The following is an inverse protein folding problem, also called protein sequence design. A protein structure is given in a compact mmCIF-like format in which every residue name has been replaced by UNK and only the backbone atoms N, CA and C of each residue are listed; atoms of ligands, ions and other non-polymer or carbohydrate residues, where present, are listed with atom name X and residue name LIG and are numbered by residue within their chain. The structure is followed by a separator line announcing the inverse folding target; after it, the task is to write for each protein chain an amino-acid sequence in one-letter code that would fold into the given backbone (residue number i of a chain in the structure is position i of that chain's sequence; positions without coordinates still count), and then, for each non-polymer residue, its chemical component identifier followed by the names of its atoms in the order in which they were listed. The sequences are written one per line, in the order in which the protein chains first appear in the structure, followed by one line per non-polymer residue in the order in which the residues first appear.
data_IF_969283130250
#
_entry.id   IF_969283130250
#
_cell.length_a   1.000
_cell.length_b   1.000
_cell.length_c   1.000
_cell.angle_alpha   90.00
_cell.angle_beta   90.00
_cell.angle_gamma   90.00
#
_symmetry.space_group_name_H-M   'P 1'
#
loop_
_entity.id
_entity.type
_entity.pdbx_description
1 polymer ?
#
# COMPACT_ATOMS: atom_id res chain seq x y z
N UNK A 1 -15.63 16.69 12.09
CA UNK A 1 -16.21 16.10 13.52
C UNK A 1 -17.32 16.81 13.93
N UNK A 2 -18.32 16.10 14.62
CA UNK A 2 -19.78 16.29 15.30
C UNK A 2 -19.30 15.96 16.47
N UNK A 3 -19.45 17.10 17.52
CA UNK A 3 -19.17 16.83 18.80
C UNK A 3 -20.59 16.99 19.27
N UNK A 4 -20.60 16.54 20.86
CA UNK A 4 -21.57 16.45 22.34
C UNK A 4 -21.29 16.73 23.05
N UNK A 5 -21.41 17.93 24.11
CA UNK A 5 -20.98 17.75 24.94
C UNK A 5 -19.41 17.83 24.81
N UNK A 6 -18.61 18.75 24.47
CA UNK A 6 -17.19 18.54 24.27
C UNK A 6 -16.05 17.44 23.58
N UNK A 7 -17.36 16.50 23.61
CA UNK A 7 -17.06 14.78 22.81
C UNK A 7 -17.23 14.68 21.74
N UNK A 8 -16.19 14.13 21.29
CA UNK A 8 -16.54 13.86 19.62
C UNK A 8 -17.18 12.67 19.43
N UNK A 9 -18.37 12.54 18.87
CA UNK A 9 -18.85 11.33 18.74
C UNK A 9 -18.99 10.77 17.49
N UNK A 10 -18.76 11.62 15.91
CA UNK A 10 -18.86 11.33 14.87
C UNK A 10 -17.59 12.15 13.82
N UNK A 11 -17.12 11.16 12.96
CA UNK A 11 -16.86 11.82 11.85
C UNK A 11 -17.21 11.40 10.46
N UNK A 12 -17.12 12.73 9.14
CA UNK A 12 -17.92 12.60 8.12
C UNK A 12 -16.73 12.77 7.45
N UNK A 13 -16.66 12.82 6.52
CA UNK A 13 -16.07 13.50 4.98
C UNK A 13 -16.43 14.84 4.52
N UNK A 14 -14.83 15.22 4.67
CA UNK A 14 -15.26 16.36 4.03
C UNK A 14 -15.53 16.74 2.58
N UNK A 15 -16.57 17.53 2.23
CA UNK A 15 -16.81 17.34 0.17
C UNK A 15 -16.02 17.96 -0.22
N UNK A 16 -15.54 18.98 0.13
CA UNK A 16 -14.00 19.70 -0.48
C UNK A 16 -12.73 18.60 -0.81
N UNK A 17 -12.34 17.46 -0.26
CA UNK A 17 -11.68 16.63 -0.37
C UNK A 17 -11.59 15.94 -1.88
N UNK A 18 -9.99 16.31 -2.49
CA UNK A 18 -10.19 15.76 -4.08
C UNK A 18 -10.70 14.39 -4.22
N UNK A 19 -10.23 13.57 -3.32
CA UNK A 19 -9.91 12.21 -3.53
C UNK A 19 -11.28 11.33 -2.86
N UNK A 20 -11.51 11.83 -1.81
CA UNK A 20 -12.95 11.24 -0.88
C UNK A 20 -14.22 11.81 -1.71
N UNK A 21 -14.46 13.06 -1.41
CA UNK A 21 -15.39 13.83 -1.83
C UNK A 21 -16.70 13.27 -0.98
N UNK A 22 -16.31 13.61 0.37
CA UNK A 22 -17.36 13.67 1.37
C UNK A 22 -17.72 11.75 1.96
N UNK A 23 -16.88 11.02 1.09
CA UNK A 23 -16.92 9.74 1.64
C UNK A 23 -15.86 9.35 2.85
N UNK A 24 -16.55 8.55 3.73
CA UNK A 24 -15.38 7.79 4.68
C UNK A 24 -15.49 6.44 4.85
N UNK A 25 -14.60 5.68 4.79
CA UNK A 25 -14.42 4.24 4.77
C UNK A 25 -14.31 4.03 6.21
N UNK A 26 -15.07 2.30 6.75
CA UNK A 26 -15.25 2.20 7.89
C UNK A 26 -14.12 2.34 8.97
N UNK A 27 -12.94 2.45 8.40
CA UNK A 27 -11.47 2.86 9.11
C UNK A 27 -12.07 4.18 10.06
N UNK A 28 -12.28 5.02 8.89
CA UNK A 28 -12.52 6.09 9.13
C UNK A 28 -13.21 7.29 10.09
N UNK A 29 -14.61 6.36 9.99
CA UNK A 29 -15.70 6.17 10.96
C UNK A 29 -15.46 5.88 12.24
N UNK A 30 -14.45 4.57 12.32
CA UNK A 30 -14.02 4.34 13.83
C UNK A 30 -12.93 4.67 14.16
N UNK A 31 -12.19 5.34 13.63
CA UNK A 31 -11.07 6.37 14.00
C UNK A 31 -11.21 7.33 15.36
N UNK A 32 -12.76 7.74 15.75
CA UNK A 32 -13.30 8.42 17.04
C UNK A 32 -12.84 7.58 18.09
N UNK A 33 -13.33 6.16 18.04
CA UNK A 33 -12.92 5.32 19.31
C UNK A 33 -11.50 5.36 19.73
N UNK A 34 -10.21 5.71 18.68
CA UNK A 34 -8.88 5.69 19.05
C UNK A 34 -8.50 7.03 20.34
N UNK A 35 -9.60 7.82 20.04
CA UNK A 35 -9.47 8.84 21.04
C UNK A 35 -9.73 8.91 22.40
N UNK A 36 -10.63 7.95 22.60
CA UNK A 36 -11.22 7.37 24.22
C UNK A 36 -10.74 5.77 25.00
N UNK A 37 -9.86 5.52 23.73
CA UNK A 37 -9.03 4.21 23.86
C UNK A 37 -8.27 4.18 25.21
N UNK A 38 -8.74 3.01 26.63
CA UNK A 38 -8.26 3.72 28.03
C UNK A 38 -6.76 2.57 27.81
N UNK A 39 -6.37 2.21 26.91
CA UNK A 39 -4.94 1.61 26.97
C UNK A 39 -3.71 2.88 25.91
N UNK A 40 -4.50 3.55 26.09
CA UNK A 40 -4.22 4.85 24.55
C UNK A 40 -2.89 5.74 25.87
N UNK A 41 -1.47 5.91 25.63
CA UNK A 41 -0.52 5.84 26.59
C UNK A 41 -0.51 7.76 26.49
N UNK A 42 -0.62 8.47 27.94
CA UNK A 42 -0.90 9.54 27.86
C UNK A 42 -0.09 10.27 28.28
N UNK A 43 1.68 9.66 29.11
CA UNK A 43 2.42 10.73 29.21
C UNK A 43 3.69 9.61 28.46
N UNK A 44 4.99 10.27 28.27
CA UNK A 44 6.21 9.93 28.16
C UNK A 44 6.61 8.86 28.85
N UNK A 45 7.28 7.85 28.55
CA UNK A 45 7.31 6.32 29.30
C UNK A 45 8.87 6.16 29.03
N UNK A 46 9.62 5.90 30.09
CA UNK A 46 11.17 5.10 30.21
C UNK A 46 10.80 3.49 30.67
N UNK A 47 11.43 3.09 29.86
CA UNK A 47 11.72 1.26 30.28
C UNK A 47 12.71 1.75 31.51
N UNK A 48 12.22 0.52 32.14
CA UNK A 48 13.01 0.37 33.51
C UNK A 48 14.33 -0.32 32.89
N UNK A 49 13.96 -1.44 32.29
CA UNK A 49 15.14 -2.29 31.20
C UNK A 49 14.71 -2.49 29.84
N UNK A 50 14.78 -2.84 28.90
CA UNK A 50 14.04 -2.74 27.63
C UNK A 50 14.19 -4.67 27.70
N UNK A 51 12.64 -4.46 26.90
CA UNK A 51 11.70 -6.00 26.96
C UNK A 51 11.30 -6.33 28.32
N UNK A 52 11.35 -5.49 29.80
CA UNK A 52 11.06 -5.87 30.96
C UNK A 52 9.67 -5.55 31.18
N UNK A 53 9.11 -5.14 30.39
CA UNK A 53 7.73 -5.12 30.50
C UNK A 53 7.18 -3.63 31.04
N UNK A 54 7.99 -3.11 31.75
CA UNK A 54 7.99 -2.16 33.16
C UNK A 54 8.50 -1.13 32.96
N UNK A 55 7.16 0.15 32.50
CA UNK A 55 7.45 1.43 32.20
C UNK A 55 7.29 2.61 33.76
N UNK A 56 7.92 3.48 33.71
CA UNK A 56 8.11 4.44 34.07
C UNK A 56 7.39 6.08 33.27
N UNK A 57 6.81 6.92 34.04
CA UNK A 57 5.79 7.99 33.08
C UNK A 57 6.98 8.82 33.83
N UNK A 58 7.34 9.47 32.61
CA UNK A 58 8.45 10.84 32.48
C UNK A 58 7.90 11.95 31.97
N UNK A 59 8.95 13.02 33.09
CA UNK A 59 7.72 14.71 32.11
C UNK A 59 8.42 14.92 30.58
N UNK A 60 7.51 15.53 29.66
CA UNK A 60 8.01 16.18 28.60
C UNK A 60 9.27 16.52 27.88
N UNK A 61 9.83 17.37 28.90
CA UNK A 61 11.02 17.98 29.04
C UNK A 61 12.00 17.07 29.00
N UNK A 62 12.06 16.50 30.30
CA UNK A 62 12.65 15.06 29.90
C UNK A 62 13.05 13.81 28.66
N UNK A 63 11.65 13.64 28.18
CA UNK A 63 11.66 13.09 27.04
C UNK A 63 12.22 13.76 25.90
N UNK A 64 12.07 15.12 25.67
CA UNK A 64 12.31 15.99 24.77
C UNK A 64 13.78 16.18 24.91
N UNK A 65 14.88 16.56 25.87
CA UNK A 65 15.89 16.53 25.89
C UNK A 65 16.70 15.12 25.81
N UNK A 66 16.06 14.34 26.30
CA UNK A 66 16.48 12.62 26.13
C UNK A 66 16.59 12.53 24.36
N UNK A 67 15.38 12.53 23.48
CA UNK A 67 15.69 12.52 22.60
C UNK A 67 16.45 13.28 21.67
N UNK A 68 16.68 14.80 22.04
CA UNK A 68 17.17 16.01 21.58
C UNK A 68 19.20 15.44 21.36
N UNK A 69 19.43 14.64 22.62
CA UNK A 69 20.83 14.20 23.19
C UNK A 69 21.01 12.71 22.53
N UNK A 70 20.16 12.27 22.05
CA UNK A 70 20.16 10.83 20.93
C UNK A 70 20.36 11.44 19.38
N UNK A 71 19.79 12.13 19.30
CA UNK A 71 20.17 12.76 17.92
C UNK A 71 20.93 13.74 17.50
N UNK A 72 21.89 14.11 18.62
CA UNK A 72 23.07 14.81 18.95
C UNK A 72 24.34 13.77 18.67
N UNK A 73 24.65 12.41 18.82
CA UNK A 73 25.50 11.27 18.03
C UNK A 73 26.18 11.53 17.01
N UNK A 74 26.93 10.22 16.76
CA UNK A 74 26.89 10.21 15.10
C UNK A 74 26.10 10.09 14.24
N UNK A 75 26.11 11.07 13.42
CA UNK A 75 24.71 10.84 12.35
C UNK A 75 24.58 9.73 12.01
N UNK A 76 25.54 8.77 11.23
CA UNK A 76 26.04 7.32 10.53
C UNK A 76 24.66 6.55 11.21
N UNK A 77 25.15 6.49 12.43
CA UNK A 77 24.40 5.60 13.44
C UNK A 77 23.12 5.91 14.16
N UNK A 78 22.43 7.27 13.43
CA UNK A 78 20.81 7.88 13.62
C UNK A 78 20.06 7.04 12.45
N UNK A 79 19.39 6.00 12.66
CA UNK A 79 18.03 5.64 11.96
C UNK A 79 16.95 5.74 12.49
N UNK A 80 15.81 6.23 11.35
CA UNK A 80 14.32 6.69 11.21
C UNK A 80 13.69 5.38 10.84
N UNK A 81 12.80 4.76 10.76
CA UNK A 81 11.94 3.88 10.55
C UNK A 81 10.58 4.55 10.96
N UNK A 82 10.00 4.94 9.46
CA UNK A 82 8.32 5.34 9.52
C UNK A 82 7.28 4.82 8.64
N UNK A 83 6.23 4.64 9.32
CA UNK A 83 5.48 3.83 8.62
C UNK A 83 4.30 5.24 7.70
N UNK A 84 3.28 4.70 6.83
CA UNK A 84 2.49 5.37 6.16
C UNK A 84 2.19 6.92 6.35
N UNK A 85 3.08 7.61 6.54
CA UNK A 85 2.40 8.91 7.71
C UNK A 85 2.37 10.09 6.45
N UNK A 86 1.55 11.21 7.10
CA UNK A 86 1.08 12.24 6.41
C UNK A 86 2.31 12.81 5.83
N UNK A 87 2.20 13.36 4.32
CA UNK A 87 3.70 13.33 3.84
C UNK A 87 4.44 14.81 4.80
N UNK A 88 3.47 15.68 5.43
CA UNK A 88 4.60 16.61 6.06
C UNK A 88 5.51 16.37 7.23
N UNK A 89 4.84 15.04 7.90
CA UNK A 89 5.71 14.29 8.64
C UNK A 89 6.93 13.90 8.19
N UNK A 90 6.77 13.19 7.38
CA UNK A 90 7.91 12.36 6.61
C UNK A 90 9.21 13.23 5.72
N UNK A 91 7.93 14.25 5.04
CA UNK A 91 8.89 15.26 4.23
C UNK A 91 10.29 16.30 5.92
N UNK A 92 9.69 16.57 7.11
CA UNK A 92 10.19 16.89 8.12
C UNK A 92 11.31 16.09 8.60
N UNK A 93 10.98 14.69 8.47
CA UNK A 93 12.01 13.50 9.09
C UNK A 93 13.33 13.43 7.93
N UNK A 94 12.92 14.25 6.96
CA UNK A 94 13.84 14.05 5.57
C UNK A 94 14.76 15.47 6.10
N UNK A 95 14.11 16.20 6.03
CA UNK A 95 14.58 17.46 6.32
C UNK A 95 16.04 17.26 7.39
N UNK A 96 15.00 16.39 8.40
CA UNK A 96 16.52 16.68 9.70
C UNK A 96 17.69 15.53 9.57
N UNK A 97 17.14 14.61 8.93
CA UNK A 97 18.36 13.33 8.66
C UNK A 97 19.09 14.14 7.51
N UNK A 98 18.56 14.67 6.39
CA UNK A 98 19.85 15.41 5.93
C UNK A 98 20.36 16.60 6.12
N UNK A 99 19.80 17.49 7.03
CA UNK A 99 20.38 18.44 7.91
C UNK A 99 21.54 18.11 9.02
N UNK A 100 21.49 16.97 9.57
CA UNK A 100 22.26 16.29 9.97
C UNK A 100 23.19 15.10 9.13
N UNK A 101 23.33 15.04 7.62
CA UNK A 101 23.97 14.16 7.47
C UNK A 101 23.79 13.00 7.55
N UNK A 102 22.60 12.75 8.84
CA UNK A 102 22.31 11.09 8.53
C UNK A 102 22.16 10.21 7.41
N UNK A 103 21.46 9.19 7.30
CA UNK A 103 20.95 7.88 6.12
C UNK A 103 19.28 8.76 6.47
N UNK A 104 18.87 8.68 4.88
CA UNK A 104 17.32 8.91 5.01
C UNK A 104 16.48 8.41 5.06
N UNK A 105 15.07 8.04 6.03
CA UNK A 105 14.65 7.33 6.22
C UNK A 105 13.75 6.45 5.99
N UNK A 106 13.87 4.96 6.61
CA UNK A 106 13.84 3.92 5.74
C UNK A 106 11.90 4.03 6.25
N UNK A 107 10.87 4.32 4.86
CA UNK A 107 9.43 4.19 4.74
C UNK A 107 8.98 2.47 4.56
N UNK A 108 8.40 2.15 5.88
CA UNK A 108 7.80 0.67 5.54
C UNK A 108 5.96 0.69 6.00
N UNK A 109 5.36 0.36 5.34
CA UNK A 109 3.86 -0.21 6.10
C UNK A 109 3.24 -1.44 5.38
N UNK A 110 2.90 -2.48 5.90
CA UNK A 110 2.56 -4.01 5.93
C UNK A 110 1.56 -3.65 4.46
N UNK A 111 0.62 -2.53 4.70
CA UNK A 111 -0.35 -2.32 3.57
C UNK A 111 -0.03 -1.98 2.35
N UNK A 112 1.55 -1.37 2.67
CA UNK A 112 2.32 -1.09 1.13
C UNK A 112 2.94 -2.06 0.76
N UNK A 113 3.23 -3.02 0.71
CA UNK A 113 3.50 -4.22 0.73
C UNK A 113 2.19 -5.41 -0.02
N UNK A 114 1.30 -5.47 0.65
CA UNK A 114 0.26 -6.01 -0.02
C UNK A 114 -0.28 -5.50 -1.11
N UNK A 115 -0.36 -4.25 -1.09
CA UNK A 115 -0.87 -3.24 -2.36
C UNK A 115 0.84 -3.34 -3.54
N UNK A 116 1.78 -4.31 -3.02
CA UNK A 116 2.85 -4.32 -3.94
C UNK A 116 3.18 -3.00 -5.00
N UNK A 117 2.63 -1.76 -3.99
CA UNK A 117 2.90 -0.61 -4.90
C UNK A 117 4.41 -0.17 -5.26
N UNK A 118 5.68 -0.74 -4.89
CA UNK A 118 6.77 -0.33 -5.63
C UNK A 118 6.74 -1.45 -6.90
N UNK A 119 6.32 -3.22 -7.02
CA UNK A 119 6.08 -3.57 -8.26
C UNK A 119 5.31 -2.87 -9.24
N UNK A 120 4.19 -2.15 -8.71
CA UNK A 120 3.20 -1.55 -9.76
C UNK A 120 4.05 -0.35 -9.80
N UNK A 121 4.68 0.54 -9.28
CA UNK A 121 5.41 1.46 -9.80
C UNK A 121 6.50 1.39 -11.42
N UNK A 122 6.87 -0.02 -10.62
CA UNK A 122 8.92 -0.27 -11.37
C UNK A 122 7.78 -1.45 -12.65
N UNK A 123 6.65 -1.55 -12.47
CA UNK A 123 6.01 -1.83 -14.10
C UNK A 123 5.80 -0.66 -14.48
N UNK A 124 5.20 -0.06 -14.04
CA UNK A 124 4.56 1.15 -14.81
C UNK A 124 5.56 2.08 -15.28
N UNK A 125 7.07 2.15 -14.41
CA UNK A 125 8.27 3.05 -15.22
C UNK A 125 8.72 1.88 -16.59
N UNK A 126 8.65 1.12 -16.56
CA UNK A 126 9.07 0.00 -17.44
C UNK A 126 7.91 0.29 -18.55
N UNK A 127 7.18 0.07 -18.42
CA UNK A 127 5.65 -0.16 -19.51
C UNK A 127 5.62 1.21 -20.12
N UNK A 128 5.36 2.70 -19.25
CA UNK A 128 5.69 3.94 -20.03
C UNK A 128 6.69 4.84 -19.85
N UNK A 129 7.98 4.76 -19.67
CA UNK A 129 9.15 5.40 -19.17
C UNK A 129 8.84 6.44 -18.28
N UNK A 130 7.68 6.27 -17.20
CA UNK A 130 7.13 7.25 -16.20
C UNK A 130 7.04 6.44 -14.64
N UNK A 131 7.85 7.04 -13.72
CA UNK A 131 8.10 6.62 -12.70
C UNK A 131 6.82 6.88 -11.52
N UNK A 132 5.64 6.10 -11.33
CA UNK A 132 4.29 6.18 -10.82
C UNK A 132 2.97 5.84 -10.42
N UNK A 133 2.62 5.66 -9.26
CA UNK A 133 1.52 5.00 -9.55
C UNK A 133 0.40 5.34 -10.31
N UNK A 134 0.02 4.60 -11.05
CA UNK A 134 -1.31 4.64 -11.78
C UNK A 134 -2.52 4.93 -11.03
N UNK A 135 -3.57 5.62 -12.18
CA UNK A 135 -4.64 5.66 -11.13
C UNK A 135 -6.18 4.85 -12.54
N UNK A 136 -6.11 4.10 -11.93
CA UNK A 136 -7.28 3.43 -12.85
C UNK A 136 -8.74 4.27 -12.83
N UNK A 137 -9.12 5.11 -13.64
CA UNK A 137 -10.44 5.80 -13.84
C UNK A 137 -11.72 4.65 -14.09
N UNK A 138 -12.18 3.53 -13.63
CA UNK A 138 -13.20 2.61 -13.69
C UNK A 138 -14.52 3.14 -13.96
N UNK A 139 -14.71 4.66 -13.97
CA UNK A 139 -16.26 5.56 -13.98
C UNK A 139 -16.09 5.78 -15.65
N UNK A 140 -15.27 5.59 -16.49
CA UNK A 140 -15.27 5.72 -17.99
C UNK A 140 -15.26 4.26 -18.55
N UNK A 141 -14.47 3.33 -18.25
CA UNK A 141 -14.57 1.95 -18.50
C UNK A 141 -16.22 1.55 -19.14
N UNK A 142 -16.52 0.46 -19.78
CA UNK A 142 -17.33 -0.59 -20.16
C UNK A 142 -16.80 -1.69 -19.71
N UNK A 143 -15.31 -2.05 -19.41
CA UNK A 143 -15.40 -3.35 -19.56
C UNK A 143 -14.16 -3.48 -18.54
N UNK A 144 -14.14 -3.74 -17.41
CA UNK A 144 -13.14 -3.68 -16.38
C UNK A 144 -12.15 -5.32 -15.82
N UNK A 145 -10.83 -5.48 -16.19
CA UNK A 145 -10.61 -6.68 -15.72
C UNK A 145 -9.91 -6.31 -14.52
N UNK A 146 -10.08 -7.01 -13.19
CA UNK A 146 -9.23 -7.35 -12.18
C UNK A 146 -8.57 -8.16 -12.05
N UNK A 147 -7.30 -7.72 -11.92
CA UNK A 147 -6.44 -8.89 -11.42
C UNK A 147 -5.82 -8.91 -10.38
N UNK A 148 -6.34 -9.29 -9.27
CA UNK A 148 -5.90 -9.46 -7.60
C UNK A 148 -6.12 -8.10 -7.50
N UNK A 149 -6.78 -6.79 -7.97
CA UNK A 149 -6.82 -5.81 -7.28
C UNK A 149 -7.98 -5.36 -6.59
N UNK A 150 -8.06 -5.78 -5.31
CA UNK A 150 -9.56 -5.90 -4.17
C UNK A 150 -9.72 -4.49 -4.07
N UNK A 151 -10.26 -3.67 -4.92
CA UNK A 151 -10.59 -1.95 -4.97
C UNK A 151 -11.61 -1.95 -3.79
N UNK A 152 -12.33 -2.61 -3.82
CA UNK A 152 -13.19 -1.84 -3.20
C UNK A 152 -12.99 -2.08 -1.39
N UNK A 153 -11.93 -2.80 -1.01
CA UNK A 153 -11.52 -3.22 0.20
C UNK A 153 -10.63 -2.13 0.73
N UNK A 154 -9.19 -2.88 0.03
CA UNK A 154 -7.86 -2.03 0.98
C UNK A 154 -6.95 -1.72 -0.07
N UNK A 155 -7.08 -2.16 -1.64
CA UNK A 155 -6.13 -1.38 -2.86
C UNK A 155 -6.14 -0.15 -2.83
N UNK A 156 -4.73 0.50 -3.03
CA UNK A 156 -4.61 2.34 -3.30
C UNK A 156 -5.68 3.03 -2.61
N UNK A 157 -6.73 3.36 -2.95
CA UNK A 157 -7.71 3.95 -2.66
C UNK A 157 -8.93 3.63 -2.38
N UNK A 158 -9.59 2.80 -2.23
CA UNK A 158 -10.85 2.23 -1.97
C UNK A 158 -11.95 3.42 -2.13
N UNK A 159 -11.96 4.11 -1.48
CA UNK A 159 -13.17 5.26 -1.49
C UNK A 159 -13.20 5.97 -3.00
N UNK A 160 -11.83 6.00 -3.80
CA UNK A 160 -11.93 6.61 -5.09
C UNK A 160 -12.10 6.06 -5.80
N UNK A 161 -12.25 4.09 -5.87
CA UNK A 161 -12.26 3.41 -6.59
C UNK A 161 -13.98 2.64 -6.47
N UNK A 162 -14.21 2.78 -5.26
CA UNK A 162 -16.35 2.64 -4.72
C UNK A 162 -16.44 3.73 -5.34
N UNK A 163 -16.27 5.20 -5.63
CA UNK A 163 -17.20 5.80 -6.59
C UNK A 163 -16.99 5.50 -8.18
N UNK A 164 -15.75 5.36 -8.71
CA UNK A 164 -15.62 4.66 -10.00
C UNK A 164 -16.48 3.44 -10.47
N UNK A 165 -16.17 2.59 -9.50
CA UNK A 165 -16.94 1.64 -9.23
C UNK A 165 -18.75 1.98 -9.11
N UNK A 166 -19.40 2.58 -8.60
CA UNK A 166 -20.57 3.15 -8.68
C UNK A 166 -20.83 3.67 -10.24
N UNK A 167 -20.43 4.43 -10.41
CA UNK A 167 -20.35 5.00 -11.75
C UNK A 167 -20.37 4.19 -13.08
N UNK A 168 -19.18 3.29 -13.19
CA UNK A 168 -19.25 1.88 -13.45
C UNK A 168 -20.80 1.38 -13.71
N UNK A 169 -21.37 1.42 -12.78
CA UNK A 169 -22.71 0.13 -12.54
C UNK A 169 -23.84 1.22 -12.80
N UNK A 170 -24.10 2.47 -12.33
CA UNK A 170 -25.27 3.94 -12.66
C UNK A 170 -25.52 3.89 -14.20
N UNK A 171 -25.86 2.83 -14.72
CA UNK A 171 -26.02 2.71 -15.99
C UNK A 171 -27.12 3.45 -16.04
N UNK A 172 -26.57 4.09 -17.32
CA UNK A 172 -27.81 4.93 -18.69
C UNK A 172 -28.18 3.96 -19.48
N UNK A 173 -29.48 3.89 -19.28
CA UNK A 173 -29.98 3.02 -20.32
C UNK A 173 -29.83 2.21 -21.45
N UNK A 174 -29.38 0.77 -21.20
CA UNK A 174 -28.32 0.25 -22.12
C UNK A 174 -26.85 0.03 -21.69
N UNK A 175 -26.46 0.88 -20.91
CA UNK A 175 -24.93 0.71 -20.82
C UNK A 175 -24.15 0.54 -19.08
N UNK A 176 -24.33 -0.45 -18.55
CA UNK A 176 -24.18 -1.23 -17.41
C UNK A 176 -22.66 -1.94 -17.51
N UNK A 177 -21.74 -1.55 -17.08
CA UNK A 177 -20.45 -1.62 -17.65
C UNK A 177 -20.46 -3.14 -16.41
N UNK A 178 -19.34 -3.98 -17.23
CA UNK A 178 -19.05 -4.90 -16.53
C UNK A 178 -17.55 -5.04 -15.99
N UNK A 179 -17.69 -6.41 -14.92
CA UNK A 179 -16.57 -6.54 -14.19
C UNK A 179 -15.95 -7.83 -14.33
N UNK A 180 -15.02 -8.44 -14.78
CA UNK A 180 -14.36 -9.64 -14.21
C UNK A 180 -13.41 -9.57 -13.46
N UNK A 181 -13.37 -10.16 -12.20
CA UNK A 181 -12.44 -9.99 -11.06
C UNK A 181 -11.32 -12.03 -11.32
N UNK A 182 -10.05 -11.52 -11.50
CA UNK A 182 -9.17 -12.97 -11.44
C UNK A 182 -8.33 -12.90 -9.98
N UNK A 183 -8.90 -14.11 -9.46
CA UNK A 183 -8.36 -14.17 -7.85
C UNK A 183 -9.04 -15.32 -7.42
N UNK A 184 -7.51 -15.79 -6.84
CA UNK A 184 -7.04 -17.06 -6.21
C UNK A 184 -8.28 -17.14 -4.89
N UNK A 185 -8.91 -16.49 -4.51
CA UNK A 185 -10.00 -16.27 -3.36
C UNK A 185 -11.18 -14.95 -3.50
N UNK A 186 -12.12 -15.13 -3.09
CA UNK A 186 -13.41 -14.55 -3.21
C UNK A 186 -13.38 -13.02 -2.58
N UNK A 187 -12.41 -12.00 -2.89
CA UNK A 187 -13.23 -10.78 -2.14
C UNK A 187 -14.31 -9.95 -2.32
N UNK A 188 -14.21 -8.89 -1.40
CA UNK A 188 -15.64 -8.22 -1.92
C UNK A 188 -15.65 -7.38 -3.18
N UNK A 189 -14.69 -7.45 -4.29
CA UNK A 189 -14.31 -6.95 -4.92
C UNK A 189 -15.09 -7.79 -6.20
N UNK A 190 -14.54 -9.24 -6.43
CA UNK A 190 -14.68 -10.37 -6.92
C UNK A 190 -16.04 -10.68 -6.13
N UNK A 191 -16.53 -10.53 -5.41
CA UNK A 191 -18.41 -10.94 -4.51
C UNK A 191 -19.14 -9.81 -5.46
N UNK A 192 -18.69 -8.92 -6.12
CA UNK A 192 -19.81 -7.82 -6.91
C UNK A 192 -19.51 -7.87 -7.92
N UNK A 193 -18.35 -8.70 -8.97
CA UNK A 193 -18.31 -8.56 -10.19
C UNK A 193 -19.41 -9.35 -10.60
N UNK A 194 -19.43 -8.99 -12.31
CA UNK A 194 -20.70 -10.04 -13.13
C UNK A 194 -19.80 -11.40 -13.20
N UNK A 195 -18.41 -11.40 -13.59
CA UNK A 195 -17.65 -12.71 -13.83
C UNK A 195 -16.20 -12.90 -12.31
N UNK A 196 -16.69 -13.90 -11.77
CA UNK A 196 -15.49 -14.13 -10.86
C UNK A 196 -14.91 -15.61 -11.68
N UNK A 197 -13.64 -15.28 -12.13
CA UNK A 197 -12.58 -16.18 -12.34
C UNK A 197 -11.85 -16.33 -11.18
N UNK A 198 -11.63 -17.89 -10.81
CA UNK A 198 -10.40 -18.63 -10.11
C UNK A 198 -9.54 -18.69 -10.80
N UNK A 199 -8.29 -18.15 -10.18
CA UNK A 199 -7.00 -18.54 -11.21
C UNK A 199 -5.85 -19.20 -9.80
N UNK A 200 -5.01 -20.10 -10.38
CA UNK A 200 -3.79 -20.37 -9.59
C UNK A 200 -2.94 -18.95 -8.92
N UNK A 201 -2.63 -18.88 -7.75
CA UNK A 201 -1.84 -17.78 -7.12
C UNK A 201 -0.74 -17.63 -8.06
N UNK A 202 -0.05 -16.54 -8.89
CA UNK A 202 0.67 -16.17 -9.88
C UNK A 202 0.79 -16.58 -11.12
N UNK A 203 -0.38 -17.15 -11.35
CA UNK A 203 -0.49 -17.11 -12.65
C UNK A 203 -1.58 -16.29 -13.55
N UNK A 204 -1.92 -15.08 -12.72
CA UNK A 204 -2.75 -13.80 -13.20
C UNK A 204 -1.93 -13.31 -14.45
N UNK A 205 -0.42 -13.01 -14.69
CA UNK A 205 -0.03 -12.55 -15.64
C UNK A 205 -0.02 -13.54 -17.18
N UNK A 206 -0.17 -14.79 -16.79
CA UNK A 206 -0.24 -15.90 -17.69
C UNK A 206 -1.65 -15.61 -18.41
N UNK A 207 -2.60 -15.50 -17.84
CA UNK A 207 -4.26 -15.32 -18.40
C UNK A 207 -4.17 -14.15 -18.64
N UNK A 208 -3.64 -12.59 -18.54
CA UNK A 208 -3.61 -11.86 -19.22
C UNK A 208 -2.57 -11.51 -20.61
N UNK A 209 -1.75 -12.25 -20.33
CA UNK A 209 -0.54 -12.85 -21.97
C UNK A 209 -2.09 -13.11 -22.73
N UNK A 210 -2.39 -14.48 -22.29
CA UNK A 210 -3.52 -15.27 -23.04
C UNK A 210 -4.73 -14.35 -23.53
N UNK A 211 -5.39 -13.37 -22.55
CA UNK A 211 -5.92 -12.92 -23.32
C UNK A 211 -5.64 -11.62 -24.24
N UNK A 212 -4.32 -11.01 -24.01
CA UNK A 212 -4.14 -10.14 -24.91
C UNK A 212 -3.73 -10.61 -25.99
N UNK A 213 -2.84 -11.88 -26.33
CA UNK A 213 -2.94 -12.51 -27.30
C UNK A 213 -3.96 -12.95 -28.49
N UNK A 214 -5.14 -13.29 -27.89
CA UNK A 214 -6.30 -13.80 -27.99
C UNK A 214 -7.11 -12.63 -28.74
N UNK A 215 -6.99 -11.49 -28.08
CA UNK A 215 -8.26 -10.10 -28.35
C UNK A 215 -7.01 -9.43 -29.61
N UNK A 216 -5.65 -9.61 -29.61
CA UNK A 216 -4.88 -8.89 -30.56
C UNK A 216 -5.34 -9.74 -31.87
N UNK A 217 -5.40 -11.23 -32.22
CA UNK A 217 -6.04 -11.75 -33.30
C UNK A 217 -7.68 -11.59 -33.70
N UNK A 218 -8.19 -11.30 -32.41
CA UNK A 218 -9.84 -11.06 -32.82
C UNK A 218 -9.60 -9.71 -33.75
N UNK A 219 -9.15 -8.90 -32.85
CA UNK A 219 -8.87 -7.22 -34.18
C UNK A 219 -7.85 -7.16 -35.19
N UNK A 220 -7.86 -8.76 -35.46
CA UNK A 220 -6.84 -8.65 -36.80
C UNK A 220 -5.62 -7.94 -36.96
N UNK A 221 -5.09 -7.54 -35.53
CA UNK A 221 -3.96 -7.12 -35.72
C UNK A 221 -2.30 -7.71 -35.35
N UNK A 222 -2.08 -6.97 -34.83
CA UNK A 222 -0.09 -7.58 -35.04
C UNK A 222 0.06 -8.08 -33.70
N UNK A 223 0.04 -8.93 -32.76
CA UNK A 223 0.85 -9.50 -31.49
C UNK A 223 1.51 -8.60 -30.90
N UNK A 224 1.11 -7.45 -30.00
CA UNK A 224 2.20 -7.14 -29.57
C UNK A 224 3.58 -7.84 -28.46
N UNK A 225 4.25 -7.50 -28.86
CA UNK A 225 5.50 -8.45 -28.44
C UNK A 225 5.86 -8.97 -26.22
N UNK A 226 4.86 -8.31 -25.93
CA UNK A 226 4.29 -8.22 -24.58
C UNK A 226 3.57 -9.58 -24.32
N UNK A 227 3.10 -10.15 -25.52
CA UNK A 227 1.96 -11.79 -25.56
C UNK A 227 2.50 -13.05 -26.98
N UNK A 228 3.32 -12.41 -27.41
CA UNK A 228 4.35 -13.08 -28.48
C UNK A 228 4.50 -14.39 -28.19
N UNK A 229 5.45 -14.64 -26.77
CA UNK A 229 6.25 -15.44 -26.24
C UNK A 229 5.00 -16.25 -25.71
N UNK A 230 3.75 -16.41 -25.55
CA UNK A 230 2.76 -17.37 -24.91
C UNK A 230 2.84 -18.70 -25.81
N UNK A 231 2.64 -19.32 -24.64
CA UNK A 231 1.66 -20.62 -24.74
C UNK A 231 0.24 -21.00 -24.14
N UNK A 232 -0.56 -20.78 -25.38
CA UNK A 232 -1.59 -20.66 -24.63
C UNK A 232 -2.31 -22.25 -23.87
N UNK A 233 -1.73 -23.60 -24.27
CA UNK A 233 -1.80 -25.09 -23.45
C UNK A 233 -0.93 -24.70 -22.40
N UNK A 234 -0.09 -24.37 -22.17
CA UNK A 234 0.73 -23.71 -21.20
C UNK A 234 0.11 -23.33 -19.99
N UNK A 235 -0.37 -21.49 -20.67
CA UNK A 235 -1.48 -20.93 -20.18
C UNK A 235 -2.59 -21.91 -19.39
N UNK A 236 -3.08 -22.60 -19.94
CA UNK A 236 -4.46 -22.93 -19.00
C UNK A 236 -4.46 -24.20 -18.13
N UNK A 237 -2.90 -25.12 -18.34
CA UNK A 237 -2.66 -25.88 -17.68
C UNK A 237 -2.12 -25.27 -16.24
N UNK A 238 -1.70 -23.82 -16.27
CA UNK A 238 -0.46 -23.08 -15.79
C UNK A 238 -1.68 -22.39 -14.63
N UNK A 239 -2.87 -21.91 -15.55
CA UNK A 239 -3.80 -20.79 -14.86
C UNK A 239 -5.22 -21.59 -13.77
N UNK A 240 -5.17 -22.88 -14.59
CA UNK A 240 -6.47 -23.44 -14.28
C UNK A 240 -7.95 -23.19 -14.89
N UNK A 241 -7.68 -21.84 -16.16
CA UNK A 241 -8.64 -21.16 -16.81
C UNK A 241 -9.42 -21.99 -18.25
N UNK A 242 -9.75 -22.67 -18.09
CA UNK A 242 -10.30 -23.44 -19.38
C UNK A 242 -10.15 -22.49 -20.93
N UNK A 243 -9.51 -22.97 -21.84
CA UNK A 243 -9.23 -22.46 -23.64
C UNK A 243 -10.22 -21.25 -24.22
N UNK A 244 -12.18 -22.19 -23.69
CA UNK A 244 -12.75 -21.53 -24.02
C UNK A 244 -13.27 -20.05 -22.83
N UNK A 245 -12.79 -20.94 -21.86
CA UNK A 245 -13.59 -18.93 -21.20
C UNK A 245 -12.22 -18.25 -21.41
N UNK A 246 -11.26 -18.42 -22.27
CA UNK A 246 -10.18 -17.46 -22.39
C UNK A 246 -10.25 -17.04 -23.69
N UNK A 247 -11.02 -17.61 -24.63
CA UNK A 247 -11.47 -16.83 -25.91
C UNK A 247 -12.69 -16.55 -25.71
N UNK A 248 -13.38 -16.57 -24.63
CA UNK A 248 -14.69 -15.52 -24.16
C UNK A 248 -14.29 -14.11 -23.76
N UNK A 249 -13.45 -14.28 -22.76
CA UNK A 249 -12.69 -13.22 -22.03
C UNK A 249 -11.95 -12.24 -23.13
N UNK A 250 -11.16 -12.91 -23.73
CA UNK A 250 -11.28 -12.21 -24.89
C UNK A 250 -11.52 -11.16 -26.00
N UNK A 251 -12.53 -11.94 -26.51
CA UNK A 251 -13.89 -11.35 -27.10
C UNK A 251 -14.31 -10.25 -26.26
N UNK A 252 -14.76 -10.28 -25.38
CA UNK A 252 -15.32 -9.50 -24.31
C UNK A 252 -14.33 -8.40 -24.07
N UNK A 253 -13.08 -8.33 -23.95
CA UNK A 253 -12.13 -6.90 -24.07
C UNK A 253 -12.27 -6.82 -25.12
N UNK A 254 -11.98 -7.32 -26.41
CA UNK A 254 -11.63 -6.94 -28.00
C UNK A 254 -12.56 -6.20 -28.20
N UNK A 255 -13.89 -6.45 -27.90
CA UNK A 255 -15.55 -5.72 -28.41
C UNK A 255 -15.79 -4.57 -27.59
N UNK A 256 -14.83 -4.31 -26.40
CA UNK A 256 -15.33 -3.36 -25.87
C UNK A 256 -14.56 -2.10 -26.05
N UNK A 257 -15.34 -1.12 -26.52
CA UNK A 257 -15.00 0.19 -26.14
C UNK A 257 -14.01 1.08 -25.54
N UNK A 258 -14.14 0.85 -24.58
CA UNK A 258 -13.14 1.00 -23.43
C UNK A 258 -12.96 0.16 -22.35
N UNK A 259 -12.13 -0.65 -22.70
CA UNK A 259 -11.69 -1.78 -21.91
C UNK A 259 -10.71 -1.18 -20.73
N UNK A 260 -10.78 -1.93 -18.94
CA UNK A 260 -9.91 -1.34 -18.58
C UNK A 260 -9.25 -2.52 -17.58
N UNK A 261 -8.08 -2.69 -17.66
CA UNK A 261 -7.45 -4.18 -17.09
C UNK A 261 -6.89 -3.48 -16.23
N UNK A 262 -6.38 -3.75 -14.49
CA UNK A 262 -6.06 -3.44 -13.31
C UNK A 262 -4.93 -4.50 -12.76
N UNK A 263 -3.84 -4.12 -12.78
CA UNK A 263 -2.70 -5.21 -11.74
C UNK A 263 -2.79 -4.79 -10.25
N UNK A 264 -2.80 -5.76 -9.55
CA UNK A 264 -2.83 -5.37 -8.29
C UNK A 264 -3.05 -6.56 -7.07
N UNK A 265 -2.31 -5.72 -6.20
CA UNK A 265 -3.05 -6.64 -4.36
C UNK A 265 -2.01 -8.14 -4.68
N UNK A 266 -2.85 -9.32 -4.58
CA UNK A 266 -1.55 -10.82 -4.52
C UNK A 266 -1.23 -11.12 -5.92
N UNK A 267 -1.70 -10.69 -6.66
CA UNK A 267 -1.11 -10.61 -8.19
C UNK A 267 0.40 -10.16 -8.55
N UNK A 268 0.38 -9.15 -7.41
CA UNK A 268 2.27 -8.66 -7.52
C UNK A 268 2.80 -9.39 -6.43
N UNK A 269 2.36 -9.38 -5.82
CA UNK A 269 3.05 -10.00 -4.57
C UNK A 269 3.98 -11.20 -4.40
N UNK A 270 3.97 -12.11 -5.95
CA UNK A 270 4.66 -13.09 -6.06
C UNK A 270 5.97 -12.84 -6.70
N UNK A 271 6.71 -13.98 -6.96
CA UNK A 271 8.10 -14.09 -7.68
C UNK A 271 8.18 -13.19 -9.22
N UNK A 272 6.86 -13.72 -9.69
CA UNK A 272 6.95 -13.00 -10.97
C UNK A 272 5.81 -11.50 -11.46
N UNK A 273 5.42 -11.03 -9.67
CA UNK A 273 4.37 -9.99 -9.44
C UNK A 273 5.35 -8.77 -10.89
N UNK A 274 6.63 -8.35 -11.02
CA UNK A 274 6.89 -7.67 -12.16
C UNK A 274 6.15 -7.94 -13.70
N UNK A 275 6.61 -9.06 -13.70
CA UNK A 275 6.35 -9.26 -15.43
C UNK A 275 4.86 -9.46 -15.31
N UNK A 276 4.05 -10.03 -14.72
CA UNK A 276 2.24 -10.29 -14.33
C UNK A 276 1.62 -9.01 -14.29
N UNK A 277 2.62 -7.72 -13.97
CA UNK A 277 2.07 -6.31 -13.76
C UNK A 277 2.36 -5.81 -15.43
N UNK A 278 3.33 -6.16 -16.08
CA UNK A 278 3.50 -5.71 -16.87
C UNK A 278 2.80 -6.23 -18.09
N UNK A 279 3.12 -7.59 -18.22
CA UNK A 279 1.50 -8.25 -19.13
C UNK A 279 0.41 -7.16 -18.49
N UNK A 280 -0.73 -7.19 -17.69
CA UNK A 280 -1.31 -6.58 -17.42
C UNK A 280 -1.75 -5.07 -18.09
N UNK A 281 -0.90 -4.38 -17.47
CA UNK A 281 -0.62 -3.06 -18.18
C UNK A 281 -0.82 -2.90 -19.47
N UNK A 282 0.03 -4.11 -20.35
CA UNK A 282 -0.05 -4.40 -21.84
C UNK A 282 -1.45 -3.98 -22.14
N UNK A 283 -2.06 -5.03 -21.87
CA UNK A 283 -3.67 -5.28 -22.30
C UNK A 283 -4.37 -3.72 -22.38
N UNK A 284 -4.26 -2.76 -21.41
CA UNK A 284 -4.33 -1.44 -22.06
C UNK A 284 -4.26 -0.72 -23.12
N UNK A 285 -2.94 -0.90 -23.73
CA UNK A 285 -2.19 -0.52 -24.86
C UNK A 285 -2.67 -0.84 -25.83
N UNK A 286 -3.91 -2.42 -25.42
CA UNK A 286 -4.57 -2.82 -27.13
C UNK A 286 -5.41 -2.29 -27.53
N UNK A 287 -6.24 -0.78 -27.20
CA UNK A 287 -7.55 -0.40 -26.87
C UNK A 287 -6.72 0.94 -26.54
N UNK A 288 -5.95 1.55 -26.15
CA UNK A 288 -5.46 3.18 -25.97
C UNK A 288 -5.66 3.76 -24.77
N UNK A 289 -6.38 2.65 -23.84
CA UNK A 289 -6.83 2.83 -22.18
C UNK A 289 -6.50 4.28 -21.47
N UNK A 290 -6.76 5.50 -21.39
CA UNK A 290 -5.97 5.90 -20.62
C UNK A 290 -6.03 5.62 -19.32
N UNK A 291 -4.85 5.00 -18.25
CA UNK A 291 -4.46 5.40 -17.41
C UNK A 291 -4.32 6.61 -16.75
N UNK A 292 -5.30 7.51 -16.17
CA UNK A 292 -4.21 8.64 -15.58
C UNK A 292 -3.00 8.44 -14.60
N UNK A 293 -2.19 9.13 -14.67
CA UNK A 293 -0.59 8.56 -13.97
C UNK A 293 -1.09 9.53 -13.11
N UNK A 294 -0.93 9.16 -11.48
CA UNK A 294 -0.46 10.14 -10.56
C UNK A 294 1.01 9.91 -10.42
N UNK A 295 2.00 10.98 -10.69
CA UNK A 295 3.30 11.04 -10.28
C UNK A 295 3.02 10.59 -8.60
N UNK A 296 3.81 9.30 -8.14
CA UNK A 296 4.32 9.59 -7.38
C UNK A 296 6.09 9.47 -7.08
N UNK A 297 6.01 10.45 -6.20
CA UNK A 297 7.36 10.72 -5.76
C UNK A 297 8.13 9.36 -5.34
N UNK A 298 9.45 8.63 -5.49
CA UNK A 298 9.58 7.49 -5.49
C UNK A 298 9.52 7.08 -3.84
N UNK A 299 9.71 7.70 -3.16
CA UNK A 299 9.97 8.19 -1.35
C UNK A 299 9.06 7.05 -0.72
N UNK A 300 7.60 7.09 -1.71
CA UNK A 300 5.92 6.70 -1.18
C UNK A 300 5.87 5.55 -0.92
N UNK A 301 7.09 4.34 -1.59
CA UNK A 301 6.72 3.05 -1.36
C UNK A 301 7.12 2.17 -0.49
N UNK A 302 8.12 2.97 -0.35
CA UNK A 302 9.10 1.71 0.69
C UNK A 302 9.06 0.19 0.74
N UNK A 303 10.53 -0.17 0.55
CA UNK A 303 10.46 -1.45 0.47
C UNK A 303 11.26 -2.32 1.13
N UNK A 304 10.83 -3.58 1.45
CA UNK A 304 10.96 -4.67 1.56
C UNK A 304 13.17 -4.93 2.42
N UNK A 305 14.28 -4.38 1.03
CA UNK A 305 14.79 -4.24 0.52
C UNK A 305 15.89 -3.09 1.57
N UNK A 306 15.07 -1.80 1.78
CA UNK A 306 15.08 -0.95 2.75
C UNK A 306 15.61 -0.96 3.92
N UNK A 307 14.34 -2.05 4.44
CA UNK A 307 14.20 -2.30 6.23
C UNK A 307 15.66 -3.68 6.00
N UNK A 308 15.38 -4.53 5.02
CA UNK A 308 16.25 -5.90 5.56
C UNK A 308 17.89 -4.72 5.25
N UNK A 309 18.41 -3.90 4.97
CA UNK A 309 19.05 -3.41 4.84
C UNK A 309 19.34 -2.78 6.17
N UNK A 310 18.22 -1.70 6.73
CA UNK A 310 18.47 -1.34 8.37
C UNK A 310 18.81 -2.38 9.33
N UNK A 311 18.34 -3.62 9.13
CA UNK A 311 18.00 -4.88 9.79
C UNK A 311 19.44 -5.23 10.14
N UNK A 312 19.87 -5.40 8.71
CA UNK A 312 21.74 -5.86 8.87
C UNK A 312 22.66 -4.76 9.33
N UNK A 313 22.28 -3.34 9.02
CA UNK A 313 22.87 -2.05 9.89
C UNK A 313 22.78 -2.26 11.27
N UNK A 314 21.33 -2.59 11.82
CA UNK A 314 21.23 -2.74 13.41
C UNK A 314 22.62 -4.00 13.86
N UNK A 315 21.91 -5.08 13.07
CA UNK A 315 22.95 -6.40 13.45
C UNK A 315 24.34 -5.84 13.52
N UNK A 316 24.77 -6.03 12.92
CA UNK A 316 26.61 -5.20 12.54
C UNK A 316 26.77 -4.27 13.67
N UNK A 317 25.56 -3.18 14.46
CA UNK A 317 26.03 -2.84 15.41
C UNK A 317 26.26 -0.95 14.66
N UNK A 318 26.09 -0.81 13.53
CA UNK A 318 26.15 0.48 13.40
C UNK A 318 25.07 1.37 13.55
N UNK A 319 23.86 1.19 13.92
CA UNK A 319 23.14 1.92 14.11
C UNK A 319 23.06 1.77 15.64
N UNK A 320 23.23 3.20 16.06
CA UNK A 320 23.24 3.38 17.75
C UNK A 320 21.54 3.85 18.19
N UNK A 321 20.79 4.39 17.24
CA UNK A 321 19.68 4.95 17.56
C UNK A 321 18.72 4.70 16.75
N UNK A 322 17.37 4.11 17.12
CA UNK A 322 16.54 3.78 16.12
C UNK A 322 15.27 5.03 16.67
N UNK A 323 14.75 5.48 15.64
CA UNK A 323 13.29 5.99 15.87
C UNK A 323 12.16 5.30 15.25
N UNK A 324 11.22 5.07 15.76
CA UNK A 324 10.25 4.32 15.41
C UNK A 324 9.06 4.62 15.19
N UNK A 325 7.83 5.18 14.14
CA UNK A 325 7.16 5.89 13.97
C UNK A 325 5.88 5.18 13.32
N UNK A 326 4.73 4.64 13.66
CA UNK A 326 3.57 4.70 13.01
C UNK A 326 3.85 3.50 11.90
N UNK A 327 4.65 2.80 12.74
CA UNK A 327 4.67 1.18 12.37
C UNK A 327 5.02 0.63 13.89
N UNK A 328 4.68 -1.14 13.43
CA UNK A 328 4.99 -2.25 14.25
C UNK A 328 6.01 -3.03 13.88
N UNK A 329 7.14 -3.00 13.61
CA UNK A 329 8.19 -3.64 13.12
C UNK A 329 8.11 -5.19 13.43
N UNK A 330 8.30 -5.17 14.92
CA UNK A 330 7.95 -7.04 15.77
C UNK A 330 6.84 -7.38 15.22
N UNK A 331 5.75 -6.87 14.64
CA UNK A 331 4.44 -7.84 14.83
C UNK A 331 4.64 -7.69 13.03
N UNK A 332 5.12 -6.46 12.28
CA UNK A 332 4.56 -6.48 11.01
C UNK A 332 5.49 -7.70 10.18
N UNK A 333 6.74 -7.81 10.33
CA UNK A 333 7.79 -8.17 9.80
C UNK A 333 7.76 -9.60 9.91
N UNK A 334 8.13 -10.70 9.00
CA UNK A 334 8.83 -11.92 9.07
C UNK A 334 9.61 -11.97 10.16
N UNK A 335 9.13 -13.34 10.94
CA UNK A 335 10.26 -12.89 11.95
C UNK A 335 11.72 -13.76 11.66
N UNK A 336 11.41 -14.61 10.46
CA UNK A 336 13.32 -14.39 9.93
C UNK A 336 14.37 -13.64 9.48
N UNK A 337 13.39 -12.36 9.51
CA UNK A 337 14.22 -10.91 9.19
C UNK A 337 15.00 -11.48 10.36
N UNK A 338 14.38 -11.26 11.48
CA UNK A 338 15.06 -11.10 13.27
C UNK A 338 15.27 -9.80 13.75
N UNK A 339 13.96 -9.32 13.00
CA UNK A 339 13.90 -7.57 13.94
C UNK A 339 13.95 -7.50 15.04
N UNK A 340 13.46 -7.78 15.92
CA UNK A 340 13.23 -7.70 16.98
C UNK A 340 14.67 -8.35 18.07
N UNK A 341 15.45 -9.55 17.23
CA UNK A 341 16.86 -9.63 17.96
C UNK A 341 17.92 -8.77 17.38
N UNK A 342 17.86 -8.01 16.45
CA UNK A 342 18.50 -7.20 15.79
C UNK A 342 18.29 -5.57 16.64
N UNK A 343 17.03 -5.28 17.14
CA UNK A 343 16.82 -3.95 18.18
C UNK A 343 17.57 -4.55 19.16
N UNK A 344 18.05 -5.74 19.95
CA UNK A 344 19.05 -5.77 21.02
C UNK A 344 20.53 -5.34 20.92
N UNK A 345 20.74 -5.12 19.34
CA UNK A 345 21.98 -4.97 19.37
C UNK A 345 22.50 -2.75 19.36
N UNK A 346 20.96 -2.39 19.27
CA UNK A 346 20.75 -1.20 19.25
C UNK A 346 21.24 -0.54 20.37
N UNK A 347 21.96 0.76 20.62
CA UNK A 347 21.98 1.15 21.96
C UNK A 347 21.09 2.09 22.53
N UNK A 348 19.97 2.68 21.66
CA UNK A 348 18.84 3.50 22.08
C UNK A 348 17.55 3.55 21.25
N UNK A 349 16.47 2.78 21.64
CA UNK A 349 15.38 2.62 20.66
C UNK A 349 13.90 3.50 21.35
N UNK A 350 13.49 4.07 20.11
CA UNK A 350 12.83 5.28 20.78
C UNK A 350 11.49 5.25 19.90
N UNK A 351 10.30 4.79 20.53
CA UNK A 351 9.06 4.43 19.68
C UNK A 351 8.03 5.62 19.73
N UNK A 352 7.61 6.39 18.96
CA UNK A 352 6.66 6.82 18.92
C UNK A 352 5.40 6.24 18.62
N UNK A 353 4.19 6.01 19.60
CA UNK A 353 2.97 5.18 19.61
C UNK A 353 2.09 5.83 20.08
N UNK A 354 1.10 5.27 20.27
CA UNK A 354 -0.06 6.07 20.92
C UNK A 354 -0.51 4.96 22.17
N UNK A 355 -0.10 3.55 21.73
CA UNK A 355 -0.70 2.44 22.05
C UNK A 355 0.74 1.57 22.88
N UNK A 356 0.38 0.24 23.59
CA UNK A 356 1.81 -0.17 23.83
C UNK A 356 1.99 -1.66 23.14
N UNK A 357 2.09 -1.54 21.65
CA UNK A 357 2.13 -2.53 21.05
C UNK A 357 3.87 -2.90 21.43
N UNK A 358 3.66 -4.28 20.59
CA UNK A 358 5.01 -4.60 20.44
C UNK A 358 6.40 -4.90 20.21
N UNK A 359 6.49 -3.79 19.36
CA UNK A 359 7.67 -2.93 18.74
C UNK A 359 7.69 -1.96 20.44
N UNK A 360 6.21 -1.18 20.86
CA UNK A 360 6.88 -0.13 21.48
C UNK A 360 7.02 -0.72 23.28
N UNK A 361 6.73 -1.61 23.49
CA UNK A 361 6.76 -2.99 24.60
C UNK A 361 8.71 -3.49 24.75
N UNK A 362 9.02 -3.47 23.06
CA UNK A 362 10.94 -3.65 23.13
C UNK A 362 11.70 -2.67 23.31
N UNK A 363 10.91 -0.91 23.27
CA UNK A 363 11.78 0.29 23.07
C UNK A 363 12.60 0.67 24.96
N UNK A 364 13.08 1.48 24.66
CA UNK A 364 13.61 2.03 25.96
C UNK A 364 12.89 3.38 26.41
N UNK A 365 12.07 3.84 25.46
CA UNK A 365 11.29 5.27 25.57
C UNK A 365 10.56 4.85 24.37
N UNK A 366 9.17 5.44 25.05
CA UNK A 366 7.71 5.39 23.99
C UNK A 366 7.15 7.27 24.59
N UNK A 367 7.54 7.77 23.52
CA UNK A 367 6.46 9.30 23.53
C UNK A 367 5.44 8.83 22.76
N UNK A 368 4.58 9.45 23.56
CA UNK A 368 3.01 9.07 23.19
C UNK A 368 2.88 10.44 21.49
N UNK A 369 1.95 9.65 20.78
CA UNK A 369 1.89 10.16 19.61
C UNK A 369 0.15 10.73 19.33
N UNK A 370 -0.21 11.59 18.66
CA UNK A 370 -1.43 12.67 18.54
C UNK A 370 -1.71 11.42 17.40
N UNK A 371 -3.06 11.55 17.45
CA UNK A 371 -4.11 10.47 16.92
C UNK A 371 -4.19 11.42 15.10
N UNK A 372 -4.02 11.18 14.32
CA UNK A 372 -4.93 12.19 12.98
C UNK A 372 -6.06 13.33 13.07
N UNK A 373 -6.90 12.55 14.45
CA UNK A 373 -7.70 13.88 14.91
C UNK A 373 -7.39 15.03 15.92
N UNK A 374 -6.15 14.50 16.02
CA UNK A 374 -5.49 15.52 17.03
C UNK A 374 -4.65 16.49 16.30
N UNK A 375 -3.92 15.78 15.24
CA UNK A 375 -2.89 16.56 14.39
C UNK A 375 -3.08 17.50 13.30
N UNK A 376 -2.48 18.01 13.30
CA UNK A 376 -2.31 19.08 12.08
C UNK A 376 -1.41 18.03 10.84
N UNK A 377 -1.65 18.38 9.80
CA UNK A 377 -1.46 17.92 8.54
C UNK A 377 -1.70 18.09 7.02
N UNK A 378 -0.70 17.38 6.06
CA UNK A 378 -1.56 17.81 4.76
C UNK A 378 -0.64 16.43 4.07
N UNK A 379 -1.57 15.29 3.16
CA UNK A 379 -1.42 14.69 2.23
C UNK A 379 -0.99 14.99 0.90
N UNK A 380 -0.24 14.66 0.24
CA UNK A 380 -0.20 15.26 -1.41
C UNK A 380 -1.18 14.00 -2.15
N UNK A 381 -1.79 14.47 -3.17
CA UNK A 381 -3.03 14.02 -3.82
C UNK A 381 -2.55 13.09 -5.22
#
# INVERSE_FOLDING_TARGET
VRAREGRAIKIEGNPQHPVNRGKLCPRGLTSVQGLYNPDRIQAPRKAAGRGSGNFIDIPWDEALSTASNLLGGDPAGVAFLLGYQPDHLYDLVKEITAAMGAPAPVRYGALGMFEARATLIEATRQTTGTAGLPFFDLGSADVVFSFGANFLETWLSPLAYSRGYGNLRQGKLGKRGYLVSFEARQSVTSGVADEWIPVIPGSEGLVAKAIGRLAAQINGGTIPTAFADLDLAQAVQQSGVSEEKLHHLAELFAQAQQPLAIPGGAALGHVNGLASAKAILALNALKGAASAWLAAEDDSAGSLASVVALVNRMKSGEIHTLFIHGVNPVFELPAALGFSDAMKNVKAVVSFSSFPDETALLSDWILPDHTGLESFGYQRV
#
